data_IF_566741606010
#
_entry.id   IF_566741606010
#
_cell.length_a   1.000
_cell.length_b   1.000
_cell.length_c   1.000
_cell.angle_alpha   90.00
_cell.angle_beta   90.00
_cell.angle_gamma   90.00
#
_symmetry.space_group_name_H-M   'P 1'
#
loop_
_entity.id
_entity.type
_entity.pdbx_description
1 polymer ?
#
# COMPACT_ATOMS: atom_id res chain seq x y z
N UNK A 1 -13.64 17.82 5.84
CA UNK A 1 -12.98 17.28 5.30
C UNK A 1 -12.70 15.89 5.39
N UNK A 2 -13.61 14.66 4.37
CA UNK A 2 -12.83 13.22 4.43
C UNK A 2 -11.54 13.53 3.70
N UNK A 3 -10.59 12.86 4.44
CA UNK A 3 -9.13 12.38 3.93
C UNK A 3 -9.07 11.76 3.44
N UNK A 4 -8.49 11.70 1.93
CA UNK A 4 -8.55 10.64 0.90
C UNK A 4 -7.48 9.78 1.48
N UNK A 5 -7.50 8.62 0.66
CA UNK A 5 -6.40 7.82 1.24
C UNK A 5 -4.86 8.22 0.69
N UNK A 6 -4.58 8.90 -0.13
CA UNK A 6 -3.36 9.57 -0.20
C UNK A 6 -2.92 10.55 0.69
N UNK A 7 -3.69 11.37 1.15
CA UNK A 7 -3.79 12.07 1.88
C UNK A 7 -3.42 11.67 3.74
N UNK A 8 -3.63 10.12 4.01
CA UNK A 8 -3.57 9.84 4.76
C UNK A 8 -2.15 9.00 4.43
N UNK A 9 -1.89 8.21 3.77
CA UNK A 9 -0.60 7.49 3.25
C UNK A 9 0.41 8.92 3.18
N UNK A 10 0.38 10.01 2.49
CA UNK A 10 1.32 10.79 2.63
C UNK A 10 1.79 11.86 4.26
N UNK A 11 1.16 10.92 5.18
CA UNK A 11 1.69 11.32 6.48
C UNK A 11 1.99 10.70 7.50
N UNK A 12 2.36 9.42 6.28
CA UNK A 12 3.02 8.07 7.08
C UNK A 12 4.60 8.69 7.22
N UNK A 13 5.32 8.23 8.45
CA UNK A 13 6.73 8.46 8.13
C UNK A 13 7.23 7.43 7.27
N UNK A 14 8.25 7.60 7.08
CA UNK A 14 9.44 6.73 5.66
C UNK A 14 9.71 5.38 6.54
N UNK A 15 10.33 5.55 7.83
CA UNK A 15 10.35 4.11 8.84
C UNK A 15 9.28 3.49 9.67
N UNK A 16 7.84 4.18 8.93
CA UNK A 16 6.76 3.87 9.61
C UNK A 16 6.43 2.05 9.37
N UNK A 17 6.51 1.05 10.28
CA UNK A 17 6.45 -0.17 10.67
C UNK A 17 5.05 -0.75 10.84
N UNK A 18 4.32 0.13 11.48
CA UNK A 18 2.96 -0.07 11.79
C UNK A 18 2.20 0.96 11.86
N UNK A 19 0.98 0.63 10.57
CA UNK A 19 0.15 2.03 10.19
C UNK A 19 -1.33 1.29 10.36
N UNK A 20 -2.23 2.11 10.59
CA UNK A 20 -3.84 2.23 10.42
C UNK A 20 -4.36 2.77 9.40
N UNK A 21 -4.67 2.82 8.04
CA UNK A 21 -5.78 3.67 7.12
C UNK A 21 -7.09 3.55 6.87
N UNK A 22 -7.88 3.90 6.57
CA UNK A 22 -9.25 4.12 6.77
C UNK A 22 -9.77 2.56 7.30
N UNK A 23 -8.97 2.58 8.79
CA UNK A 23 -9.51 1.11 9.57
C UNK A 23 -9.01 0.16 9.24
N UNK A 24 -7.70 -0.05 8.03
CA UNK A 24 -7.50 -1.30 7.29
C UNK A 24 -5.80 -1.01 8.08
N UNK A 25 -5.23 -2.01 8.58
CA UNK A 25 -3.49 -2.32 9.31
C UNK A 25 -3.14 -2.58 7.65
N UNK A 26 -1.97 -1.63 7.83
CA UNK A 26 -0.89 -1.62 7.30
C UNK A 26 -0.09 -2.70 7.06
N UNK A 27 0.11 -3.64 6.23
CA UNK A 27 1.34 -4.78 6.41
C UNK A 27 2.23 -4.52 5.68
N UNK A 28 3.90 -4.77 5.96
CA UNK A 28 5.04 -4.98 5.52
C UNK A 28 5.07 -6.31 4.27
N UNK A 29 5.62 -6.00 3.39
CA UNK A 29 6.10 -7.12 2.18
C UNK A 29 7.36 -6.78 1.69
N UNK A 30 8.14 -8.19 1.35
CA UNK A 30 8.97 -7.94 0.31
C UNK A 30 8.70 -7.60 -1.12
N UNK A 31 9.62 -6.99 -2.21
CA UNK A 31 9.75 -6.67 -2.97
C UNK A 31 9.27 -7.44 -4.08
N UNK A 32 9.34 -8.94 -3.63
CA UNK A 32 9.16 -10.30 -4.32
C UNK A 32 7.72 -10.27 -4.14
N UNK A 33 6.87 -10.05 -3.05
CA UNK A 33 5.53 -10.23 -2.54
C UNK A 33 4.70 -9.27 -3.24
N UNK A 34 5.58 -7.87 -3.40
CA UNK A 34 4.67 -6.99 -4.12
C UNK A 34 4.67 -7.28 -5.83
N UNK A 35 5.69 -7.56 -6.40
CA UNK A 35 5.62 -8.34 -7.58
C UNK A 35 4.87 -9.44 -8.37
N UNK A 36 4.22 -10.37 -7.12
CA UNK A 36 3.55 -11.53 -7.23
C UNK A 36 1.92 -10.87 -7.11
N UNK A 37 1.97 -9.79 -6.02
CA UNK A 37 0.60 -9.35 -6.08
C UNK A 37 0.20 -8.81 -7.26
N UNK A 38 0.69 -7.67 -7.61
CA UNK A 38 1.09 -6.82 -9.35
C UNK A 38 0.57 -8.27 -10.39
N UNK A 39 1.36 -9.37 -10.57
CA UNK A 39 1.31 -9.96 -11.50
C UNK A 39 0.05 -11.24 -11.16
N UNK A 40 -0.99 -11.37 -10.06
CA UNK A 40 -1.86 -11.90 -9.94
C UNK A 40 -3.03 -10.95 -10.49
N UNK A 41 -2.49 -9.56 -10.75
CA UNK A 41 -3.98 -8.91 -11.36
C UNK A 41 -3.37 -7.59 -12.27
N UNK A 42 -3.35 -8.81 -13.66
CA UNK A 42 -2.47 -7.94 -14.69
C UNK A 42 -3.22 -6.66 -15.10
N UNK A 43 -4.47 -7.21 -15.08
CA UNK A 43 -5.38 -5.73 -15.50
C UNK A 43 -5.78 -4.64 -14.65
N UNK A 44 -4.80 -4.72 -13.57
CA UNK A 44 -4.70 -3.17 -12.62
C UNK A 44 -6.19 -2.73 -12.30
N UNK A 45 -7.29 -3.98 -11.85
CA UNK A 45 -8.97 -4.17 -11.64
C UNK A 45 -9.36 -4.43 -10.11
N UNK A 46 -7.97 -4.17 -9.21
CA UNK A 46 -7.73 -4.43 -8.07
C UNK A 46 -6.84 -3.97 -6.79
N UNK A 47 -5.46 -4.65 -7.27
CA UNK A 47 -3.95 -4.24 -6.74
C UNK A 47 -3.93 -2.72 -7.39
N UNK A 48 -3.72 -1.75 -6.90
CA UNK A 48 -2.77 -0.74 -7.59
C UNK A 48 -1.52 -0.72 -6.72
N UNK A 49 -0.78 0.04 -7.27
CA UNK A 49 0.70 0.71 -6.74
C UNK A 49 0.72 1.96 -6.81
N UNK A 50 1.32 2.45 -5.45
CA UNK A 50 1.82 3.73 -5.38
C UNK A 50 2.76 4.36 -4.79
N UNK A 51 3.64 5.29 -5.45
CA UNK A 51 5.11 5.47 -5.08
C UNK A 51 5.54 6.92 -4.47
N UNK A 52 5.51 6.94 -3.11
CA UNK A 52 5.08 8.23 -2.74
C UNK A 52 6.67 8.81 -1.72
N UNK A 53 6.81 9.91 -1.93
CA UNK A 53 8.53 10.42 -1.10
C UNK A 53 8.62 9.41 0.29
N UNK A 54 7.52 8.90 0.87
CA UNK A 54 7.70 8.05 2.51
C UNK A 54 7.53 6.84 1.49
N UNK A 55 8.15 6.29 0.61
CA UNK A 55 7.83 4.73 0.35
C UNK A 55 7.10 4.34 -0.67
N UNK A 56 6.92 2.42 -1.09
CA UNK A 56 6.26 2.13 -2.19
C UNK A 56 4.93 1.44 -1.22
N UNK A 57 4.17 1.73 -2.00
CA UNK A 57 3.01 1.04 -1.15
C UNK A 57 2.17 0.00 -2.15
N UNK A 58 1.08 -0.86 -1.53
CA UNK A 58 0.88 -1.86 -2.91
C UNK A 58 -0.77 -1.66 -1.79
N UNK A 59 -2.14 -1.01 -2.92
CA UNK A 59 -3.08 -1.02 -1.90
C UNK A 59 -3.94 -2.16 -2.91
N UNK A 60 -5.37 -2.78 -2.04
CA UNK A 60 -6.31 -3.20 -2.82
C UNK A 60 -7.16 -2.82 -2.60
N UNK A 61 -8.05 -2.36 -3.68
CA UNK A 61 -9.77 -1.78 -3.75
C UNK A 61 -10.57 -2.37 -3.68
N UNK A 62 -12.00 -2.26 -3.53
CA UNK A 62 -13.33 -2.93 -4.12
C UNK A 62 -13.90 -2.15 -3.55
N UNK A 63 -14.67 -1.93 -5.28
CA UNK A 63 -16.02 -0.81 -4.96
C UNK A 63 -15.33 0.06 -4.43
N UNK A 64 -14.33 1.04 -4.40
CA UNK A 64 -13.73 1.90 -4.38
C UNK A 64 -13.63 2.12 -2.48
N UNK A 65 -13.12 0.96 -2.22
CA UNK A 65 -13.16 0.98 -0.86
C UNK A 65 -12.05 0.33 -0.09
N UNK A 66 -10.86 0.94 0.44
CA UNK A 66 -10.04 -0.19 0.74
C UNK A 66 -10.26 -1.14 1.37
N UNK A 67 -9.71 -2.50 0.86
CA UNK A 67 -9.71 -3.89 1.85
C UNK A 67 -8.41 -4.10 2.27
N UNK A 68 -7.33 -3.89 1.58
CA UNK A 68 -5.97 -4.34 2.02
C UNK A 68 -4.65 -2.79 1.85
N UNK A 69 -4.11 -2.69 2.52
CA UNK A 69 -3.05 -2.14 2.61
C UNK A 69 -1.39 -3.25 2.95
N UNK A 70 -0.65 -2.42 1.65
CA UNK A 70 0.81 -3.18 2.30
C UNK A 70 2.05 -1.57 1.97
N UNK A 71 2.85 -1.62 2.39
CA UNK A 71 4.24 -0.59 2.44
C UNK A 71 4.88 -1.80 2.10
N UNK A 72 5.84 -1.85 0.79
CA UNK A 72 7.06 -2.47 0.10
C UNK A 72 8.56 -2.13 1.05
N UNK A 73 9.05 -3.35 1.99
CA UNK A 73 10.35 -2.73 2.31
C UNK A 73 11.56 -3.13 2.00
N UNK A 74 12.07 -2.55 1.55
CA UNK A 74 13.46 -3.30 0.62
C UNK A 74 14.05 -4.25 1.67
N UNK A 75 14.40 -4.98 1.30
CA UNK A 75 15.27 -6.26 1.95
C UNK A 75 16.45 -5.53 2.24
N UNK A 76 17.40 -5.32 3.41
CA UNK A 76 18.22 -4.76 3.86
C UNK A 76 19.61 -5.59 3.16
N UNK A 77 19.80 -5.52 1.77
CA UNK A 77 21.22 -6.32 1.19
C UNK A 77 22.44 -6.16 1.87
#
# INVERSE_FOLDING_TARGET
MKMNLMDELMKLHSDATVATVQGIPMQLIDEDRANRLLAEDPDDNTIHECILRNGRFLFQSDNGNLVALYKVIEASK
#
